data_IF_957528059557
#
_entry.id   IF_957528059557
#
_cell.length_a   1.000
_cell.length_b   1.000
_cell.length_c   1.000
_cell.angle_alpha   90.00
_cell.angle_beta   90.00
_cell.angle_gamma   90.00
#
_symmetry.space_group_name_H-M   'P 1'
#
loop_
_entity.id
_entity.type
_entity.pdbx_description
1 polymer ?
#
# COMPACT_ATOMS: atom_id res chain seq x y z
N UNK A 1 8.10 2.30 -0.85
CA UNK A 1 6.91 2.95 -0.90
C UNK A 1 6.31 2.61 -2.40
N UNK A 2 5.01 2.53 -2.86
CA UNK A 2 4.73 2.25 -4.07
C UNK A 2 4.95 3.39 -4.73
N UNK A 3 5.36 4.22 -5.73
CA UNK A 3 5.74 5.15 -6.59
C UNK A 3 4.02 5.59 -6.85
N UNK A 4 3.25 6.44 -6.47
CA UNK A 4 1.91 6.96 -7.42
C UNK A 4 2.03 8.28 -8.68
N UNK A 5 1.53 7.65 -9.25
CA UNK A 5 1.24 8.27 -10.58
C UNK A 5 -0.16 8.79 -10.60
N UNK A 6 -0.59 10.36 -10.36
CA UNK A 6 -1.66 10.81 -10.34
C UNK A 6 -2.59 11.07 -11.26
N UNK A 7 -3.79 10.19 -11.80
CA UNK A 7 -4.28 10.77 -12.89
C UNK A 7 -5.00 12.71 -12.64
N UNK A 8 -5.10 13.68 -13.74
CA UNK A 8 -6.02 14.41 -13.21
C UNK A 8 -7.20 14.27 -13.14
N UNK A 9 -7.97 14.77 -12.32
CA UNK A 9 -9.47 14.79 -11.59
C UNK A 9 -10.29 15.79 -12.04
N UNK A 10 -11.39 15.34 -13.14
CA UNK A 10 -12.15 16.55 -13.30
C UNK A 10 -12.91 16.53 -12.32
N UNK A 11 -13.10 17.85 -12.88
CA UNK A 11 -14.33 19.16 -11.71
C UNK A 11 -15.35 18.49 -11.27
N UNK A 12 -15.90 17.94 -12.07
CA UNK A 12 -17.67 17.30 -12.00
C UNK A 12 -17.57 16.16 -11.14
N UNK A 13 -16.12 14.97 -11.46
CA UNK A 13 -16.07 13.65 -11.09
C UNK A 13 -15.76 14.45 -8.93
N UNK A 14 -14.79 15.73 -9.37
CA UNK A 14 -14.25 15.98 -7.66
C UNK A 14 -15.63 16.36 -6.75
N UNK A 15 -17.13 16.82 -7.36
CA UNK A 15 -17.88 17.36 -6.65
C UNK A 15 -19.17 16.39 -6.64
N UNK A 16 -18.87 15.18 -7.19
CA UNK A 16 -19.65 14.13 -6.90
C UNK A 16 -19.46 13.04 -5.95
N UNK A 17 -17.91 12.94 -6.21
CA UNK A 17 -17.42 11.93 -4.86
C UNK A 17 -16.09 12.08 -4.07
N UNK A 18 -16.64 11.50 -3.05
CA UNK A 18 -15.76 11.38 -1.93
C UNK A 18 -14.53 11.15 -2.08
N UNK A 19 -13.87 11.72 -1.38
CA UNK A 19 -11.96 11.95 -2.00
C UNK A 19 -11.48 10.23 -1.79
N UNK A 20 -11.39 9.90 -0.85
CA UNK A 20 -11.82 8.51 -0.49
C UNK A 20 -11.88 7.51 -2.01
N UNK A 21 -12.78 7.45 -2.35
CA UNK A 21 -13.22 6.71 -3.46
C UNK A 21 -12.55 6.98 -4.44
N UNK A 22 -12.70 8.31 -5.16
CA UNK A 22 -11.56 8.68 -6.22
C UNK A 22 -10.49 8.26 -6.05
N UNK A 23 -9.59 8.35 -4.80
CA UNK A 23 -8.27 7.79 -4.82
C UNK A 23 -7.97 5.96 -5.00
N UNK A 24 -8.88 5.63 -4.36
CA UNK A 24 -9.28 4.04 -4.33
C UNK A 24 -9.72 3.66 -5.89
N UNK A 25 -10.34 4.09 -6.77
CA UNK A 25 -10.17 4.11 -7.80
C UNK A 25 -8.82 4.06 -8.98
N UNK A 26 -8.05 5.35 -8.64
CA UNK A 26 -6.69 6.08 -9.05
C UNK A 26 -5.59 4.72 -8.83
N UNK A 27 -5.82 4.59 -7.62
CA UNK A 27 -4.60 3.59 -7.07
C UNK A 27 -4.66 2.38 -6.51
N UNK A 28 -6.01 2.05 -5.79
CA UNK A 28 -6.20 0.79 -5.16
C UNK A 28 -6.75 0.72 -4.02
N UNK A 29 -7.54 -0.23 -3.40
CA UNK A 29 -7.65 -0.22 -2.40
C UNK A 29 -6.50 -0.31 -1.38
N UNK A 30 -5.23 0.46 -1.05
CA UNK A 30 -3.90 0.26 -0.19
C UNK A 30 -3.86 1.63 0.56
N UNK A 31 -3.32 1.40 1.85
CA UNK A 31 -2.97 2.68 2.17
C UNK A 31 -1.69 3.25 1.61
N UNK A 32 -1.67 4.35 1.18
CA UNK A 32 -0.61 5.03 0.30
C UNK A 32 0.99 5.08 0.78
N UNK A 33 0.94 4.72 2.30
CA UNK A 33 2.45 4.71 2.98
C UNK A 33 3.28 3.23 3.28
N UNK A 34 1.79 2.73 4.16
CA UNK A 34 2.41 1.00 4.18
C UNK A 34 2.16 0.25 3.69
N UNK A 35 1.24 0.66 2.26
CA UNK A 35 0.82 -0.30 1.16
C UNK A 35 -0.14 -1.39 1.80
N UNK A 36 -0.48 -1.64 3.08
CA UNK A 36 -1.01 -2.66 3.74
C UNK A 36 -2.77 -2.40 3.13
N UNK A 37 -3.55 -3.61 2.51
CA UNK A 37 -4.74 -3.42 1.96
C UNK A 37 -6.16 -2.78 2.65
N UNK A 38 -6.51 -2.01 2.77
CA UNK A 38 -7.86 -1.69 2.80
C UNK A 38 -9.14 -2.13 2.94
N UNK A 39 -9.95 -3.14 3.94
CA UNK A 39 -10.24 -3.58 3.92
C UNK A 39 -11.56 -3.22 4.40
N UNK A 40 -11.80 -2.09 5.91
CA UNK A 40 -12.91 -1.63 6.46
C UNK A 40 -12.95 0.23 6.47
N UNK A 41 -11.89 0.29 6.94
CA UNK A 41 -12.15 2.00 7.08
C UNK A 41 -10.33 2.28 6.24
N UNK A 42 -10.72 3.66 5.76
CA UNK A 42 -9.69 4.38 5.05
C UNK A 42 -10.03 6.09 5.79
N UNK A 43 -8.95 6.47 5.69
CA UNK A 43 -9.07 7.94 5.56
C UNK A 43 -7.97 8.42 4.59
N UNK A 44 -8.75 9.98 4.50
CA UNK A 44 -7.54 10.82 3.09
C UNK A 44 -6.98 11.94 3.99
N UNK A 45 -5.27 11.54 3.89
CA UNK A 45 -4.71 12.75 4.40
C UNK A 45 -3.98 13.97 3.27
N UNK A 46 -3.70 14.87 3.82
CA UNK A 46 -3.48 16.12 2.86
C UNK A 46 -2.20 16.26 3.05
N UNK A 47 -1.43 16.10 2.60
CA UNK A 47 0.31 16.28 2.66
C UNK A 47 0.69 17.90 2.52
N UNK A 48 -0.12 18.82 2.23
CA UNK A 48 -0.18 20.13 2.41
C UNK A 48 -0.37 20.63 4.53
N UNK A 49 -1.06 19.99 5.05
CA UNK A 49 -1.77 20.49 6.07
C UNK A 49 -1.21 19.69 7.51
N UNK A 50 -0.72 18.40 6.93
CA UNK A 50 -0.49 17.44 7.51
C UNK A 50 -1.98 16.81 8.53
N UNK A 51 -3.16 16.88 7.98
CA UNK A 51 -4.21 16.37 8.64
C UNK A 51 -5.54 15.77 7.41
N UNK A 52 -6.35 14.75 8.38
CA UNK A 52 -7.37 14.52 7.73
C UNK A 52 -8.31 15.38 6.59
N UNK A 53 -8.60 14.87 5.87
CA UNK A 53 -9.72 15.89 5.05
C UNK A 53 -11.14 15.18 5.37
N UNK A 54 -12.30 16.15 5.18
CA UNK A 54 -13.93 15.19 5.36
C UNK A 54 -13.95 14.35 3.88
N UNK A 55 -14.33 13.07 4.16
CA UNK A 55 -14.37 12.39 3.20
C UNK A 55 -16.10 12.55 2.38
N UNK A 56 -16.25 14.09 2.52
CA UNK A 56 -17.69 14.28 1.65
C UNK A 56 -17.50 14.63 0.18
N UNK A 57 -18.30 14.33 -0.69
CA UNK A 57 -18.26 15.09 -2.09
C UNK A 57 -17.72 16.79 -1.87
N UNK A 58 -17.08 16.98 -3.13
CA UNK A 58 -16.52 18.42 -2.82
C UNK A 58 -15.18 18.33 -2.28
N UNK A 59 -14.67 17.92 -1.55
CA UNK A 59 -13.94 17.77 -0.25
C UNK A 59 -11.94 17.75 -1.24
N UNK A 60 -12.58 16.96 -2.46
CA UNK A 60 -11.14 16.53 -3.08
C UNK A 60 -9.95 17.64 -3.70
N UNK A 61 -9.98 18.96 -3.33
CA UNK A 61 -9.66 20.62 -3.53
C UNK A 61 -8.27 20.20 -3.73
N UNK A 62 -7.59 19.55 -2.56
CA UNK A 62 -6.11 19.58 -3.10
C UNK A 62 -5.46 17.89 -3.19
N UNK A 63 -6.12 17.54 -4.48
CA UNK A 63 -6.48 16.45 -5.26
C UNK A 63 -4.66 15.47 -5.38
N UNK A 64 -3.69 16.49 -5.67
CA UNK A 64 -2.25 16.52 -5.74
C UNK A 64 -1.72 15.91 -4.78
N UNK A 65 -1.93 16.28 -3.62
CA UNK A 65 -1.65 16.24 -2.18
C UNK A 65 -2.49 15.22 -1.39
N UNK A 66 -3.33 14.67 -1.67
CA UNK A 66 -4.11 13.67 -0.63
C UNK A 66 -4.12 12.04 -0.86
N UNK A 67 -3.88 11.62 -0.43
CA UNK A 67 -3.21 10.37 0.25
C UNK A 67 -4.16 9.51 1.38
N UNK A 68 -4.64 7.99 0.85
CA UNK A 68 -5.09 6.89 1.85
C UNK A 68 -3.86 6.95 2.44
N UNK A 69 -4.77 6.54 3.91
CA UNK A 69 -4.39 5.91 5.36
C UNK A 69 -5.16 4.53 5.23
N UNK A 70 -4.60 3.43 5.73
CA UNK A 70 -5.03 2.61 6.68
C UNK A 70 -4.97 3.29 8.23
N UNK A 71 -5.95 2.46 9.01
CA UNK A 71 -6.22 2.66 10.75
C UNK A 71 -4.62 2.78 11.24
N UNK A 72 -3.96 2.19 10.99
CA UNK A 72 -2.78 2.50 12.06
C UNK A 72 -1.84 3.32 11.70
N UNK A 73 -1.68 4.00 10.33
CA UNK A 73 -0.90 4.79 9.95
C UNK A 73 -1.82 6.46 10.12
N UNK A 74 -3.18 6.42 10.23
CA UNK A 74 -3.75 7.22 10.36
C UNK A 74 -3.46 7.45 12.27
N UNK A 75 -3.70 6.34 13.02
CA UNK A 75 -3.61 6.28 14.37
C UNK A 75 -2.02 7.13 14.74
N UNK A 76 -0.58 6.50 14.23
CA UNK A 76 0.70 6.77 13.83
C UNK A 76 0.55 8.23 14.07
N UNK A 77 0.15 8.46 12.39
CA UNK A 77 0.42 10.09 12.69
C UNK A 77 -0.91 11.15 13.95
N UNK A 78 -1.33 10.67 14.39
CA UNK A 78 -2.42 11.30 15.69
C UNK A 78 -1.46 11.17 16.57
N UNK A 79 -0.94 10.50 17.07
CA UNK A 79 0.13 9.87 18.11
C UNK A 79 1.62 10.82 17.95
N UNK A 80 1.79 10.98 16.51
CA UNK A 80 3.58 11.37 16.39
C UNK A 80 3.62 12.99 16.81
N UNK A 81 4.60 13.23 17.20
CA UNK A 81 5.26 14.90 16.92
C UNK A 81 5.08 15.61 16.06
N UNK A 82 4.33 16.38 16.00
CA UNK A 82 4.35 17.86 14.97
C UNK A 82 5.19 18.14 14.05
N UNK A 83 5.78 17.14 12.85
CA UNK A 83 6.01 17.31 11.66
C UNK A 83 5.78 18.14 10.56
N UNK A 84 6.78 19.42 10.46
CA UNK A 84 6.21 19.90 9.15
C UNK A 84 6.24 18.51 7.93
N UNK A 85 5.08 18.28 7.28
CA UNK A 85 4.33 17.61 6.04
C UNK A 85 5.68 17.52 5.16
N UNK A 86 6.02 18.93 4.81
CA UNK A 86 6.59 19.40 3.49
C UNK A 86 8.55 18.37 4.06
N UNK A 87 8.38 18.20 5.20
CA UNK A 87 9.67 17.70 5.38
C UNK A 87 9.58 15.17 5.42
N UNK A 88 8.60 15.25 4.99
CA UNK A 88 8.46 13.79 4.52
C UNK A 88 8.42 13.29 3.46
N UNK A 89 8.58 12.25 3.31
CA UNK A 89 9.40 11.75 1.85
C UNK A 89 7.71 11.08 1.32
N UNK A 90 7.53 11.49 0.03
CA UNK A 90 5.86 11.14 -0.33
C UNK A 90 5.88 9.94 -1.38
N UNK A 91 5.19 9.09 -1.28
CA UNK A 91 5.00 7.98 -2.93
C UNK A 91 5.03 8.96 -4.04
N UNK A 92 4.88 10.00 -4.35
CA UNK A 92 4.71 10.85 -5.55
C UNK A 92 6.07 11.41 -6.02
N UNK A 93 7.01 11.59 -5.11
CA UNK A 93 8.24 12.27 -5.20
C UNK A 93 8.77 11.22 -5.80
N UNK A 94 9.67 11.58 -7.37
CA UNK A 94 10.21 10.91 -8.22
C UNK A 94 11.60 10.53 -7.14
N UNK A 95 11.55 8.53 -7.23
CA UNK A 95 12.89 7.84 -6.53
C UNK A 95 12.61 7.99 -4.93
N UNK A 96 11.36 8.05 -4.58
CA UNK A 96 11.09 7.67 -2.98
C UNK A 96 11.19 6.39 -3.31
N UNK A 97 11.23 5.20 -3.65
CA UNK A 97 11.44 4.19 -3.66
C UNK A 97 12.03 3.56 -5.03
N UNK A 98 13.64 2.93 -5.14
CA UNK A 98 13.58 2.30 -6.33
C UNK A 98 14.44 0.82 -6.06
N UNK A 99 13.99 -0.12 -5.90
CA UNK A 99 15.08 -1.66 -5.70
C UNK A 99 15.88 -1.94 -6.31
N UNK A 100 16.75 -1.16 -7.20
CA UNK A 100 17.42 -1.30 -8.24
C UNK A 100 18.81 -0.37 -7.95
N UNK A 101 18.37 0.65 -6.78
CA UNK A 101 18.98 1.35 -6.54
C UNK A 101 19.97 1.54 -4.83
N UNK A 102 21.22 0.94 -4.15
CA UNK A 102 21.75 1.04 -3.61
C UNK A 102 21.39 1.92 -2.41
N UNK A 103 21.39 3.47 -3.28
CA UNK A 103 21.36 4.81 -2.63
C UNK A 103 19.88 5.15 -1.94
N UNK A 104 18.64 4.05 -2.49
CA UNK A 104 17.17 4.36 -2.80
C UNK A 104 16.72 4.81 -1.34
N UNK A 105 16.15 5.79 -1.15
CA UNK A 105 15.76 6.16 0.66
C UNK A 105 15.27 5.82 1.18
N UNK A 106 14.09 4.79 0.43
CA UNK A 106 13.82 3.62 1.24
C UNK A 106 14.28 2.43 1.16
N UNK A 107 14.50 1.61 2.46
CA UNK A 107 14.96 0.07 1.76
C UNK A 107 13.89 -1.24 2.87
N UNK A 108 13.71 -2.11 2.18
CA UNK A 108 13.43 -3.09 2.99
C UNK A 108 13.95 -4.39 3.14
N UNK A 109 13.94 -4.82 3.81
CA UNK A 109 15.04 -5.50 3.96
C UNK A 109 14.56 -6.74 5.47
N UNK A 110 14.79 -7.88 5.08
CA UNK A 110 14.32 -9.13 5.96
C UNK A 110 15.50 -9.18 6.96
N UNK A 111 14.72 -8.85 8.54
CA UNK A 111 15.90 -8.99 9.37
C UNK A 111 15.44 -9.90 10.47
N UNK A 112 16.06 -10.52 11.12
CA UNK A 112 15.96 -11.04 12.52
C UNK A 112 16.10 -10.54 13.66
N UNK A 113 14.71 -10.32 14.02
CA UNK A 113 14.50 -9.57 15.24
C UNK A 113 14.29 -10.27 16.51
N UNK A 114 14.01 -9.78 17.75
CA UNK A 114 13.60 -9.85 19.04
C UNK A 114 12.60 -9.73 18.99
N UNK A 115 11.53 -10.77 19.43
CA UNK A 115 10.31 -10.15 19.55
C UNK A 115 9.89 -10.26 21.27
N UNK A 116 9.44 -9.63 21.85
CA UNK A 116 8.83 -9.59 23.88
C UNK A 116 7.19 -9.61 23.56
N UNK A 117 6.35 -9.82 24.79
CA UNK A 117 5.39 -9.50 25.33
C UNK A 117 5.67 -8.82 26.15
N UNK A 118 4.24 -8.03 26.23
CA UNK A 118 4.65 -6.55 27.96
C UNK A 118 2.92 -6.84 28.28
N UNK A 119 3.16 -6.63 29.80
CA UNK A 119 2.38 -6.29 30.22
C UNK A 119 1.34 -4.77 30.45
N UNK A 120 0.72 -4.58 30.85
CA UNK A 120 0.05 -3.29 31.32
C UNK A 120 1.18 -2.19 31.97
N UNK A 121 2.28 -2.84 32.93
CA UNK A 121 3.31 -2.27 33.67
C UNK A 121 4.70 -2.33 32.92
N UNK A 122 4.56 -2.82 31.31
CA UNK A 122 5.92 -2.71 30.07
C UNK A 122 6.58 -4.07 30.79
N UNK A 123 6.79 -4.96 31.77
CA UNK A 123 7.44 -5.84 32.07
C UNK A 123 7.15 -6.88 31.19
N UNK A 124 7.98 -7.83 31.33
CA UNK A 124 7.84 -9.01 29.76
C UNK A 124 6.97 -10.12 30.40
N UNK A 125 6.15 -10.46 29.94
CA UNK A 125 5.11 -11.70 30.09
C UNK A 125 5.51 -12.88 30.04
N UNK A 126 6.66 -13.03 28.88
CA UNK A 126 7.06 -14.50 28.45
C UNK A 126 8.68 -14.46 28.08
N UNK A 127 9.11 -15.50 27.02
CA UNK A 127 10.67 -15.29 26.55
C UNK A 127 10.78 -14.61 25.39
N UNK A 128 11.76 -14.30 25.27
CA UNK A 128 12.49 -13.44 24.39
C UNK A 128 11.99 -14.26 22.90
N UNK A 129 11.57 -13.78 21.57
CA UNK A 129 11.28 -15.13 20.76
C UNK A 129 11.98 -13.90 19.01
N UNK A 130 12.93 -15.06 18.54
CA UNK A 130 13.83 -14.90 17.35
C UNK A 130 13.05 -14.97 16.41
N UNK A 131 12.50 -13.98 15.79
CA UNK A 131 11.12 -13.79 14.31
C UNK A 131 11.72 -13.36 13.35
N UNK A 132 11.86 -13.90 12.10
CA UNK A 132 12.02 -13.04 11.28
C UNK A 132 11.49 -11.73 10.33
N UNK A 133 11.29 -10.60 10.15
CA UNK A 133 10.40 -9.63 9.63
C UNK A 133 10.92 -8.76 9.11
N UNK A 134 10.45 -8.24 7.55
CA UNK A 134 10.66 -6.87 6.91
C UNK A 134 10.33 -5.84 7.88
N UNK A 135 11.57 -4.92 7.42
CA UNK A 135 11.97 -3.72 8.25
C UNK A 135 11.95 -2.59 7.35
N UNK A 136 11.73 -1.80 7.17
CA UNK A 136 11.87 -0.58 6.22
C UNK A 136 12.91 0.37 6.98
N UNK A 137 13.52 1.18 6.40
CA UNK A 137 14.70 1.78 6.99
C UNK A 137 14.63 2.73 5.79
N UNK A 138 15.03 3.71 6.52
CA UNK A 138 14.96 5.68 5.95
C UNK A 138 16.86 6.02 5.81
N UNK A 139 17.06 6.12 4.25
CA UNK A 139 18.45 6.51 4.27
C UNK A 139 18.82 7.88 4.50
N UNK A 140 17.43 8.96 3.83
CA UNK A 140 17.40 10.12 4.49
C UNK A 140 17.08 10.65 5.42
N UNK A 141 16.58 11.69 6.07
CA UNK A 141 16.07 12.11 6.88
C UNK A 141 14.50 12.96 6.69
N UNK A 142 14.09 12.98 5.16
CA UNK A 142 12.83 13.01 4.73
C UNK A 142 12.40 11.20 5.19
N UNK A 143 13.17 10.22 4.24
CA UNK A 143 12.72 8.57 4.66
C UNK A 143 12.46 8.20 6.27
N UNK A 144 13.57 8.58 6.90
CA UNK A 144 12.92 8.38 8.55
C UNK A 144 11.91 9.10 8.95
N UNK A 145 12.16 10.20 8.89
CA UNK A 145 10.67 11.37 9.58
C UNK A 145 9.08 10.27 8.56
N UNK A 146 9.32 9.56 7.56
CA UNK A 146 8.42 9.05 7.20
C UNK A 146 8.00 7.95 7.89
N UNK A 147 9.05 7.22 7.71
CA UNK A 147 8.70 5.93 8.88
C UNK A 147 8.31 6.43 9.92
N UNK A 148 8.83 7.43 10.55
CA UNK A 148 8.30 7.49 12.39
C UNK A 148 7.16 8.21 12.54
N UNK A 149 6.73 8.96 11.72
CA UNK A 149 5.34 9.81 11.37
C UNK A 149 4.26 8.74 11.12
N UNK A 150 4.36 7.96 10.51
CA UNK A 150 3.51 6.57 9.82
C UNK A 150 3.65 5.40 10.63
N UNK A 151 4.85 5.14 11.26
CA UNK A 151 5.03 4.20 12.43
C UNK A 151 5.40 3.19 11.10
N UNK A 152 6.24 3.20 10.17
CA UNK A 152 5.81 2.04 9.51
C UNK A 152 6.36 0.30 9.46
N UNK A 153 7.11 0.45 10.53
CA UNK A 153 7.17 -0.40 11.31
C UNK A 153 6.39 -1.00 12.34
N UNK A 154 5.19 -0.50 12.12
CA UNK A 154 4.71 -0.46 14.08
C UNK A 154 5.21 0.14 14.77
N UNK A 155 4.90 0.63 16.09
CA UNK A 155 4.85 1.83 17.33
C UNK A 155 5.29 0.80 18.30
N UNK A 156 5.66 -0.42 17.93
CA UNK A 156 6.14 -1.33 19.03
C UNK A 156 7.52 -1.80 18.36
N UNK A 157 8.46 -1.43 17.38
CA UNK A 157 9.45 -1.68 16.64
C UNK A 157 10.29 -0.53 17.63
N UNK A 158 11.82 -1.08 17.76
CA UNK A 158 12.63 -0.66 18.56
C UNK A 158 13.75 -0.76 17.66
N UNK A 159 14.24 0.59 17.17
CA UNK A 159 15.38 0.39 16.14
C UNK A 159 16.85 0.24 16.49
N UNK A 160 16.75 0.89 17.94
CA UNK A 160 18.04 0.94 18.77
C UNK A 160 18.63 -0.97 18.95
N UNK A 161 17.50 -1.33 19.58
CA UNK A 161 17.67 -2.82 20.24
C UNK A 161 17.43 -4.15 19.24
N UNK A 162 16.86 -3.47 17.79
CA UNK A 162 16.18 -3.84 17.15
C UNK A 162 14.63 -5.09 17.18
N UNK A 163 14.21 -5.04 18.52
CA UNK A 163 13.25 -5.48 19.09
C UNK A 163 11.41 -5.02 17.90
N UNK A 164 10.90 -5.98 18.71
CA UNK A 164 9.69 -5.77 18.83
C UNK A 164 8.95 -6.03 20.11
N UNK A 165 8.64 -5.14 20.71
CA UNK A 165 7.99 -4.91 22.44
C UNK A 165 6.51 -4.49 22.08
N UNK A 166 5.96 -5.75 22.34
CA UNK A 166 3.95 -5.79 21.60
C UNK A 166 3.29 -5.86 23.07
N UNK A 167 2.82 -4.90 23.61
CA UNK A 167 1.68 -5.23 24.78
C UNK A 167 0.90 -6.63 24.72
N UNK A 168 0.86 -7.20 25.51
CA UNK A 168 -0.16 -8.76 25.06
C UNK A 168 -1.21 -8.90 24.66
N UNK A 169 -1.82 -7.37 25.30
CA UNK A 169 -3.31 -7.32 24.59
C UNK A 169 -3.41 -7.02 23.26
N UNK A 170 -2.42 -6.01 22.57
CA UNK A 170 -2.34 -5.85 21.30
C UNK A 170 -2.20 -6.88 20.56
N UNK A 171 -1.15 -7.50 21.18
CA UNK A 171 -0.81 -9.03 20.37
C UNK A 171 -2.33 -9.78 19.98
N UNK A 172 -2.65 -9.95 21.54
CA UNK A 172 -4.22 -11.01 21.24
C UNK A 172 -5.00 -10.29 19.84
N UNK A 173 -5.18 -9.19 20.04
CA UNK A 173 -6.26 -8.31 19.36
C UNK A 173 -5.67 -7.96 17.98
N UNK A 174 -4.41 -8.11 17.74
CA UNK A 174 -3.90 -8.35 16.25
C UNK A 174 -4.06 -6.62 15.94
N UNK A 175 -4.05 -5.83 17.17
CA UNK A 175 -4.28 -4.65 16.96
C UNK A 175 -3.00 -3.96 15.51
N UNK A 176 -1.76 -4.19 15.41
CA UNK A 176 -0.74 -3.98 14.03
C UNK A 176 -0.43 -4.89 13.57
N UNK A 177 -0.74 -5.57 13.00
CA UNK A 177 -0.29 -6.74 12.12
C UNK A 177 0.79 -6.29 10.45
N UNK A 178 0.67 -5.17 10.59
CA UNK A 178 1.48 -4.84 9.18
C UNK A 178 2.98 -5.46 9.31
N UNK A 179 3.52 -5.55 9.86
CA UNK A 179 4.81 -5.98 9.92
C UNK A 179 5.04 -7.46 9.63
N UNK A 180 3.81 -8.31 10.16
CA UNK A 180 3.99 -9.62 9.72
C UNK A 180 3.53 -9.72 8.42
N UNK A 181 2.25 -8.90 8.21
CA UNK A 181 1.59 -9.23 6.66
C UNK A 181 2.90 -8.58 5.75
N UNK A 182 3.67 -7.25 5.58
CA UNK A 182 4.45 -6.82 4.71
C UNK A 182 5.15 -8.38 4.91
N UNK A 183 5.72 -9.07 5.87
CA UNK A 183 6.51 -10.32 5.78
C UNK A 183 5.88 -11.18 4.95
N UNK A 184 4.84 -11.84 5.07
CA UNK A 184 3.85 -12.92 4.28
C UNK A 184 4.58 -12.50 3.15
N UNK A 185 4.22 -11.12 2.43
CA UNK A 185 3.49 -11.09 1.12
C UNK A 185 5.47 -10.57 0.44
N UNK A 186 6.35 -10.41 1.41
CA UNK A 186 7.81 -10.74 0.63
C UNK A 186 8.08 -12.37 0.56
N UNK A 187 7.62 -13.18 1.50
CA UNK A 187 7.89 -14.38 1.88
C UNK A 187 7.22 -15.48 0.10
N UNK A 188 5.64 -14.52 -0.33
CA UNK A 188 4.87 -15.36 -1.10
C UNK A 188 5.60 -14.58 -2.34
N UNK A 189 6.30 -13.59 -2.46
CA UNK A 189 6.82 -12.69 -3.84
C UNK A 189 8.23 -13.65 -4.00
N UNK A 190 8.59 -13.67 -3.03
CA UNK A 190 10.24 -14.47 -2.96
C UNK A 190 9.76 -16.08 -3.39
N UNK A 191 8.78 -16.59 -2.66
CA UNK A 191 8.38 -18.49 -3.39
C UNK A 191 8.27 -18.10 -4.89
N UNK A 192 7.23 -17.74 -5.08
CA UNK A 192 6.93 -17.49 -6.89
C UNK A 192 8.26 -16.85 -7.69
N UNK A 193 8.90 -15.83 -7.21
CA UNK A 193 9.93 -15.48 -8.26
C UNK A 193 11.28 -16.28 -8.42
N UNK A 194 11.51 -17.56 -7.08
CA UNK A 194 12.44 -18.22 -7.38
C UNK A 194 12.47 -19.31 -8.01
N UNK A 195 10.82 -19.99 -8.34
CA UNK A 195 10.03 -20.89 -9.57
C UNK A 195 10.55 -20.25 -10.95
N UNK A 196 10.96 -19.02 -11.49
CA UNK A 196 10.46 -18.17 -12.51
C UNK A 196 11.91 -18.79 -13.53
N UNK A 197 13.16 -18.86 -12.98
CA UNK A 197 14.03 -19.33 -13.50
C UNK A 197 14.43 -20.52 -13.69
N UNK A 198 13.65 -21.68 -12.94
CA UNK A 198 13.51 -23.18 -13.23
C UNK A 198 12.49 -23.40 -14.10
N UNK A 199 12.10 -22.27 -14.48
CA UNK A 199 10.60 -22.87 -15.35
C UNK A 199 11.07 -23.14 -16.96
N UNK A 200 10.73 -24.80 -17.78
CA UNK A 200 11.53 -25.12 -18.53
C UNK A 200 10.53 -24.68 -20.14
N UNK A 201 9.72 -23.73 -19.46
CA UNK A 201 8.98 -23.50 -21.05
C UNK A 201 8.40 -21.57 -20.97
N UNK A 202 8.32 -21.31 -21.85
CA UNK A 202 7.72 -19.61 -22.11
C UNK A 202 6.62 -19.57 -21.08
N UNK A 203 5.83 -20.80 -21.57
CA UNK A 203 3.92 -20.47 -20.90
C UNK A 203 4.33 -20.59 -19.77
N UNK A 204 4.80 -21.56 -18.75
CA UNK A 204 5.11 -21.57 -17.19
C UNK A 204 5.72 -19.86 -16.85
N UNK A 205 6.54 -19.14 -17.71
CA UNK A 205 7.26 -18.44 -17.05
C UNK A 205 6.12 -17.16 -17.09
N UNK A 206 5.11 -16.95 -18.09
CA UNK A 206 4.33 -16.02 -18.37
C UNK A 206 3.16 -16.61 -17.36
N UNK A 207 2.55 -17.49 -16.84
CA UNK A 207 1.61 -18.51 -15.82
C UNK A 207 2.63 -17.25 -14.39
N UNK A 208 3.72 -18.03 -13.91
CA UNK A 208 4.45 -17.35 -13.16
C UNK A 208 4.48 -16.13 -12.36
N UNK A 209 4.59 -15.36 -13.64
CA UNK A 209 4.83 -13.76 -13.73
C UNK A 209 3.03 -13.09 -13.61
N UNK A 210 2.11 -13.36 -13.94
CA UNK A 210 0.85 -13.57 -13.92
C UNK A 210 0.40 -13.64 -12.06
N UNK A 211 0.98 -15.10 -12.25
CA UNK A 211 0.52 -14.96 -10.88
C UNK A 211 0.68 -14.51 -9.37
N UNK A 212 2.51 -13.87 -9.83
CA UNK A 212 3.19 -13.18 -9.23
C UNK A 212 2.64 -11.55 -9.35
N UNK A 213 1.89 -10.90 -10.01
CA UNK A 213 1.08 -10.04 -10.61
C UNK A 213 -0.04 -10.02 -9.56
N UNK A 214 -1.04 -11.24 -9.88
CA UNK A 214 -2.29 -11.41 -8.98
C UNK A 214 -2.16 -11.44 -7.56
N UNK A 215 -0.84 -12.05 -6.90
CA UNK A 215 -0.35 -12.02 -5.59
C UNK A 215 -0.02 -10.61 -4.66
N UNK A 216 0.51 -9.84 -5.65
CA UNK A 216 1.24 -8.51 -5.45
C UNK A 216 -0.34 -7.01 -5.36
N UNK A 217 -0.65 -7.37 -6.73
CA UNK A 217 -2.00 -7.17 -6.26
C UNK A 217 -3.24 -7.44 -5.14
N UNK A 218 -3.50 -8.78 -5.16
CA UNK A 218 -4.11 -9.06 -3.92
C UNK A 218 -3.95 -8.98 -2.38
N UNK A 219 -2.13 -8.44 -2.21
CA UNK A 219 -1.69 -8.99 -0.65
C UNK A 219 -1.39 -7.42 -0.28
N UNK A 220 -1.16 -6.64 -1.49
CA UNK A 220 -0.34 -5.36 -1.24
C UNK A 220 0.76 -5.11 -1.10
N UNK A 221 1.43 -4.45 0.19
CA UNK A 221 2.96 -4.80 0.55
C UNK A 221 3.65 -4.22 -0.84
N UNK A 222 3.39 -3.76 -2.26
CA UNK A 222 4.23 -3.92 -3.22
C UNK A 222 5.52 -3.63 -3.16
N UNK A 223 6.30 -2.67 -2.57
CA UNK A 223 7.87 -2.50 -2.40
C UNK A 223 8.17 -3.81 -1.62
N UNK A 224 7.46 -4.26 -0.78
CA UNK A 224 8.36 -5.61 0.42
C UNK A 224 8.30 -6.55 -0.94
N UNK A 225 7.06 -6.44 -2.08
CA UNK A 225 7.34 -7.81 -3.43
C UNK A 225 8.07 -8.17 -4.45
N UNK A 226 8.39 -6.03 -4.48
CA UNK A 226 9.18 -6.09 -5.72
C UNK A 226 10.64 -6.01 -5.01
N UNK A 227 11.19 -5.75 -3.55
CA UNK A 227 12.49 -5.95 -2.86
C UNK A 227 12.95 -7.55 -2.99
N UNK A 228 11.77 -8.53 -2.42
CA UNK A 228 12.09 -10.08 -2.70
C UNK A 228 12.22 -10.38 -3.60
N UNK A 229 11.91 -9.52 -5.34
CA UNK A 229 11.20 -10.41 -6.31
C UNK A 229 12.62 -9.74 -7.75
N UNK A 230 13.07 -8.43 -7.17
CA UNK A 230 14.30 -7.83 -7.81
C UNK A 230 15.59 -8.92 -7.99
N UNK A 231 16.21 -9.28 -6.75
CA UNK A 231 17.63 -9.75 -7.40
C UNK A 231 17.26 -11.11 -7.49
N UNK A 232 15.89 -11.54 -8.14
CA UNK A 232 15.89 -13.04 -8.54
C UNK A 232 15.53 -12.90 -9.71
N UNK A 233 14.79 -11.76 -10.36
CA UNK A 233 14.21 -12.19 -11.62
C UNK A 233 15.31 -11.17 -12.39
N UNK A 234 15.75 -11.93 -13.04
CA UNK A 234 17.10 -11.37 -13.92
C UNK A 234 16.30 -10.16 -15.00
N UNK A 235 14.85 -11.18 -16.25
CA UNK A 235 14.64 -10.89 -17.10
C UNK A 235 13.72 -9.42 -16.50
N UNK A 236 14.18 -7.92 -16.59
CA UNK A 236 13.83 -6.76 -16.47
C UNK A 236 12.32 -6.56 -16.99
N UNK A 237 12.19 -7.07 -18.30
CA UNK A 237 10.91 -6.91 -19.07
C UNK A 237 9.60 -7.58 -18.11
N UNK A 238 10.11 -8.99 -17.66
CA UNK A 238 9.35 -9.61 -16.68
C UNK A 238 8.95 -8.93 -15.43
N UNK A 239 9.80 -8.21 -14.88
CA UNK A 239 9.75 -7.07 -13.70
C UNK A 239 8.79 -6.09 -14.03
N UNK A 240 8.82 -5.61 -15.04
CA UNK A 240 8.62 -4.01 -15.52
C UNK A 240 7.19 -4.47 -15.67
N UNK A 241 6.64 -6.30 -16.50
CA UNK A 241 5.09 -6.45 -16.86
C UNK A 241 4.41 -6.50 -15.34
N UNK A 242 5.05 -7.15 -13.98
CA UNK A 242 4.61 -7.64 -12.87
C UNK A 242 4.43 -6.29 -11.95
N UNK A 243 5.19 -5.57 -12.41
CA UNK A 243 4.85 -4.32 -11.09
C UNK A 243 4.87 -2.57 -11.69
N UNK A 244 5.18 -2.83 -12.93
CA UNK A 244 5.05 -1.37 -13.52
C UNK A 244 4.40 -1.30 -14.45
N UNK A 245 3.77 -2.35 -15.18
CA UNK A 245 2.67 -2.42 -16.80
C UNK A 245 1.36 -2.72 -15.75
N UNK A 246 0.31 -1.76 -16.30
CA UNK A 246 -1.23 -2.13 -15.90
C UNK A 246 -1.23 -2.99 -17.06
N UNK A 247 -2.23 -4.05 -16.73
CA UNK A 247 -3.09 -4.99 -17.58
C UNK A 247 -3.64 -4.43 -18.36
N UNK A 248 -3.43 -3.52 -19.00
CA UNK A 248 -4.50 -2.63 -19.82
C UNK A 248 -3.55 -2.10 -21.44
N UNK A 249 -2.65 -1.92 -21.79
CA UNK A 249 -2.15 -2.23 -23.49
C UNK A 249 -3.36 -2.90 -24.20
N UNK A 250 -4.46 -3.78 -24.07
CA UNK A 250 -5.81 -4.06 -24.64
C UNK A 250 -6.85 -4.09 -24.49
N UNK A 251 -7.54 -2.66 -23.47
CA UNK A 251 -8.82 -2.80 -23.34
C UNK A 251 -9.46 -1.71 -24.18
N UNK A 252 -10.57 -2.38 -24.61
CA UNK A 252 -11.57 -1.86 -25.23
C UNK A 252 -11.94 -0.60 -23.88
N UNK A 253 -12.99 0.65 -24.24
CA UNK A 253 -12.87 1.26 -23.28
C UNK A 253 -14.07 0.56 -22.20
N UNK A 254 -14.38 0.78 -20.81
CA UNK A 254 -15.30 -0.05 -20.24
C UNK A 254 -17.18 0.69 -20.73
N UNK A 255 -18.02 -0.32 -20.32
CA UNK A 255 -18.86 -0.08 -21.10
C UNK A 255 -19.30 0.66 -20.19
N UNK A 256 -20.48 1.72 -20.50
CA UNK A 256 -21.02 2.67 -20.16
C UNK A 256 -21.45 2.74 -18.36
N UNK A 257 -21.64 1.49 -18.00
CA UNK A 257 -22.05 1.07 -16.43
C UNK A 257 -21.21 0.59 -15.78
N UNK A 258 -19.80 0.75 -16.52
CA UNK A 258 -18.55 0.94 -15.55
C UNK A 258 -17.52 2.43 -15.13
N UNK A 259 -18.68 3.48 -16.25
CA UNK A 259 -17.64 4.72 -15.87
C UNK A 259 -18.29 5.23 -14.46
N UNK A 260 -17.48 6.14 -13.83
CA UNK A 260 -17.39 6.63 -13.04
C UNK A 260 -18.55 7.91 -13.23
N UNK A 261 -19.65 7.54 -12.41
CA UNK A 261 -20.71 8.72 -12.59
C UNK A 261 -20.43 10.21 -12.59
N UNK A 262 -20.27 10.98 -13.55
CA UNK A 262 -19.43 12.43 -13.93
C UNK A 262 -18.58 12.59 -14.61
N UNK A 263 -18.16 11.13 -15.21
CA UNK A 263 -16.91 11.55 -15.73
C UNK A 263 -17.35 10.99 -17.62
N UNK A 264 -16.81 11.63 -18.34
CA UNK A 264 -16.78 10.50 -20.13
C UNK A 264 -16.60 9.49 -20.09
N UNK A 265 -16.89 8.80 -21.04
CA UNK A 265 -16.40 7.13 -20.73
C UNK A 265 -14.95 7.44 -20.94
N UNK A 266 -14.66 8.04 -21.81
CA UNK A 266 -12.93 8.11 -22.00
C UNK A 266 -12.42 8.72 -21.49
N UNK A 267 -12.56 9.42 -20.33
CA UNK A 267 -11.87 10.15 -18.99
C UNK A 267 -12.35 9.46 -18.17
N UNK A 268 -13.23 8.39 -17.31
CA UNK A 268 -13.12 7.42 -17.01
C UNK A 268 -12.13 6.10 -17.32
N UNK A 269 -12.05 5.71 -18.36
CA UNK A 269 -11.21 4.43 -18.82
C UNK A 269 -9.68 5.45 -18.76
N UNK A 270 -9.36 6.25 -18.57
CA UNK A 270 -8.03 6.92 -18.21
C UNK A 270 -7.74 7.47 -16.44
N UNK A 271 -8.93 7.16 -16.19
CA UNK A 271 -9.10 7.54 -14.69
C UNK A 271 -7.91 6.80 -13.82
N UNK A 272 -7.45 6.28 -13.90
CA UNK A 272 -6.63 5.06 -13.69
C UNK A 272 -5.05 5.76 -12.96
N UNK A 273 -4.62 5.71 -11.78
CA UNK A 273 -3.37 6.33 -11.43
C UNK A 273 -2.52 4.69 -12.17
N UNK A 274 -1.06 5.06 -12.04
CA UNK A 274 -0.80 3.50 -11.77
C UNK A 274 -1.39 2.39 -10.67
N UNK A 275 -2.72 2.61 -10.86
CA UNK A 275 -2.89 2.03 -9.54
C UNK A 275 -3.44 0.35 -10.05
N UNK A 276 -4.65 0.19 -10.69
CA UNK A 276 -5.51 -0.59 -11.15
C UNK A 276 -4.07 -2.20 -11.13
N UNK A 277 -3.07 -2.62 -10.57
CA UNK A 277 -2.96 -4.04 -10.63
C UNK A 277 -3.93 -5.27 -10.86
N UNK A 278 -4.93 -4.74 -9.28
CA UNK A 278 -6.07 -5.28 -9.44
C UNK A 278 -7.09 -4.74 -9.06
N UNK A 279 -7.90 -4.54 -9.00
CA UNK A 279 -9.20 -3.90 -8.26
C UNK A 279 -9.40 -5.39 -7.77
N UNK A 280 -10.05 -5.61 -6.94
CA UNK A 280 -10.27 -6.99 -5.76
C UNK A 280 -11.67 -7.22 -6.80
N UNK A 281 -11.64 -8.84 -6.83
CA UNK A 281 -12.86 -9.23 -7.56
C UNK A 281 -14.14 -8.86 -6.72
N UNK A 282 -14.89 -8.05 -7.07
CA UNK A 282 -16.32 -7.46 -6.37
C UNK A 282 -15.95 -5.74 -5.75
N UNK A 283 -15.13 -5.14 -5.87
CA UNK A 283 -15.19 -3.59 -5.91
C UNK A 283 -15.14 -2.70 -6.77
N UNK A 284 -15.51 -3.20 -8.09
CA UNK A 284 -16.03 -2.13 -8.25
C UNK A 284 -17.44 -1.55 -9.17
N UNK A 285 -18.02 -2.59 -8.03
CA UNK A 285 -19.69 -2.60 -8.18
C UNK A 285 -20.21 -1.41 -6.77
N UNK A 286 -19.17 -1.05 -5.70
CA UNK A 286 -19.30 -0.12 -4.67
C UNK A 286 -19.87 1.04 -4.54
N UNK A 287 -19.65 1.98 -6.50
CA UNK A 287 -19.85 3.16 -6.61
C UNK A 287 -21.56 3.46 -7.01
N UNK A 288 -22.49 1.89 -6.68
CA UNK A 288 -23.66 2.22 -7.26
C UNK A 288 -24.89 2.48 -6.77
N UNK A 289 -25.19 3.94 -6.35
CA UNK A 289 -26.32 4.28 -5.85
C UNK A 289 -27.68 3.73 -6.07
N UNK A 290 -27.68 2.30 -5.72
CA UNK A 290 -29.27 1.87 -5.88
C UNK A 290 -29.56 0.84 -5.34
N UNK A 291 -28.62 -0.26 -4.30
CA UNK A 291 -28.83 -1.15 -3.90
C UNK A 291 -29.75 -0.87 -2.96
N UNK A 292 -30.90 -0.81 -2.42
CA UNK A 292 -31.81 -1.10 -1.24
C UNK A 292 -32.29 -2.06 -1.30
N UNK A 293 -31.12 -3.34 -0.26
CA UNK A 293 -31.44 -4.40 -0.27
C UNK A 293 -33.08 -4.65 0.71
N UNK A 294 -33.65 -4.86 -0.32
CA UNK A 294 -35.55 -5.28 0.11
C UNK A 294 -35.34 -6.89 0.88
N UNK A 295 -34.44 -6.35 1.98
CA UNK A 295 -34.86 -8.40 3.08
C UNK A 295 -36.25 -8.50 3.29
N UNK A 296 -36.94 -8.92 2.48
CA UNK A 296 -38.08 -9.50 3.19
C UNK A 296 -37.88 -11.44 3.37
N UNK A 297 -38.42 -11.99 4.18
CA UNK A 297 -37.84 -13.33 5.00
C UNK A 297 -37.73 -13.97 4.13
#
# INVERSE_FOLDING_TARGET
MRPLVRPVLPAAAAAMHAPSGLLMNAFGHFCAFCERPLLDESWVWDARTGRCVDDAPGSAANWAHLYLLDRNCYEAQLAATSVDPAALLLPDQPGAFDPSRPDSPLAYTLQRLTRVLTDEAGRHTGPAEAIDRVVVTGKTPPARATIDYFALNTAYYRADTQSLEIPEEAFLQLADRRMDQRTLAWQRAANVAAKMPLAPRAALGYALAEQLRLLVGAMGFWSSCVSAAYPVIENRSVMRQVFVEPQETRRAPPPAADAIIGMAAREAARFGGNGPYHTFPGTRDLFRPGNQDSFQP
#
